data_IF_117069383852
#
_entry.id   IF_117069383852
#
_cell.length_a   1.000
_cell.length_b   1.000
_cell.length_c   1.000
_cell.angle_alpha   90.00
_cell.angle_beta   90.00
_cell.angle_gamma   90.00
#
_symmetry.space_group_name_H-M   'P 1'
#
loop_
_entity.id
_entity.type
_entity.pdbx_description
1 polymer ?
#
# COMPACT_ATOMS: atom_id res chain seq x y z
N UNK A 1 -6.82 34.13 -5.95
CA UNK A 1 -5.90 32.75 -5.06
C UNK A 1 -6.85 31.90 -3.76
N UNK A 2 -7.74 32.41 -3.03
CA UNK A 2 -8.55 32.20 -2.32
C UNK A 2 -9.68 31.22 -2.73
N UNK A 3 -10.68 32.25 -3.92
CA UNK A 3 -11.63 31.42 -4.88
C UNK A 3 -11.28 30.19 -5.50
N UNK A 4 -10.50 30.08 -6.04
CA UNK A 4 -9.54 28.71 -6.94
C UNK A 4 -8.93 27.85 -6.04
N UNK A 5 -8.94 28.11 -4.66
CA UNK A 5 -8.38 26.77 -3.80
C UNK A 5 -9.79 25.96 -3.52
N UNK A 6 -10.88 27.04 -3.79
CA UNK A 6 -12.24 26.19 -3.12
C UNK A 6 -12.73 26.10 -4.10
N UNK A 7 -12.92 26.04 -5.16
CA UNK A 7 -13.59 25.67 -6.59
C UNK A 7 -12.46 24.15 -6.99
N UNK A 8 -11.70 24.25 -6.96
CA UNK A 8 -11.05 22.77 -6.83
C UNK A 8 -10.98 21.54 -5.84
N UNK A 9 -11.02 22.06 -4.34
CA UNK A 9 -11.30 21.41 -3.48
C UNK A 9 -12.76 20.86 -3.32
N UNK A 10 -13.84 21.60 -3.99
CA UNK A 10 -15.12 21.50 -4.44
C UNK A 10 -15.15 20.14 -5.22
N UNK A 11 -14.16 20.74 -6.52
CA UNK A 11 -14.58 20.11 -7.43
C UNK A 11 -13.65 18.30 -6.98
N UNK A 12 -12.83 18.30 -6.25
CA UNK A 12 -12.57 16.92 -5.73
C UNK A 12 -12.82 16.17 -4.96
N UNK A 13 -14.21 16.72 -4.44
CA UNK A 13 -15.19 16.41 -3.30
C UNK A 13 -16.38 15.27 -4.21
N UNK A 14 -16.63 16.46 -5.78
CA UNK A 14 -18.28 15.78 -6.52
C UNK A 14 -17.17 14.68 -7.24
N UNK A 15 -16.10 14.84 -7.23
CA UNK A 15 -15.34 13.62 -8.29
C UNK A 15 -15.10 12.63 -6.94
N UNK A 16 -14.94 12.48 -6.26
CA UNK A 16 -14.96 11.71 -5.04
C UNK A 16 -16.47 10.92 -4.43
N UNK A 17 -17.07 11.83 -4.75
CA UNK A 17 -18.40 11.42 -4.15
C UNK A 17 -19.45 10.60 -5.78
N UNK A 18 -18.77 11.00 -7.03
CA UNK A 18 -19.80 10.53 -8.02
C UNK A 18 -18.97 8.96 -8.03
N UNK A 19 -17.36 9.22 -7.69
CA UNK A 19 -16.92 7.36 -7.89
C UNK A 19 -17.69 6.60 -6.99
N UNK A 20 -17.21 7.21 -5.33
CA UNK A 20 -18.06 6.45 -4.55
C UNK A 20 -19.84 6.07 -5.13
N UNK A 21 -20.34 6.61 -5.49
CA UNK A 21 -21.40 6.19 -5.97
C UNK A 21 -21.79 5.18 -7.01
N UNK A 22 -21.24 5.32 -8.06
CA UNK A 22 -20.58 4.51 -8.94
C UNK A 22 -20.66 3.22 -8.17
N UNK A 23 -19.26 3.47 -7.45
CA UNK A 23 -19.12 1.77 -6.76
C UNK A 23 -19.84 1.47 -6.29
N UNK A 24 -20.71 2.13 -5.29
CA UNK A 24 -21.63 1.58 -4.15
C UNK A 24 -23.40 1.22 -5.02
N UNK A 25 -23.32 1.65 -6.27
CA UNK A 25 -24.07 1.30 -7.26
C UNK A 25 -24.17 -0.19 -7.83
N UNK A 26 -22.71 -0.33 -8.08
CA UNK A 26 -22.20 -1.33 -8.58
C UNK A 26 -21.92 -2.60 -7.57
N UNK A 27 -21.65 -2.31 -6.18
CA UNK A 27 -21.75 -3.41 -5.20
C UNK A 27 -23.44 -3.65 -5.20
N UNK A 28 -24.00 -2.88 -4.68
CA UNK A 28 -25.53 -3.05 -4.61
C UNK A 28 -26.00 -4.08 -5.68
N UNK A 29 -25.50 -3.83 -7.03
CA UNK A 29 -25.90 -4.70 -8.20
C UNK A 29 -25.51 -6.39 -8.41
N UNK A 30 -23.96 -6.31 -7.80
CA UNK A 30 -23.39 -7.07 -7.65
C UNK A 30 -24.23 -8.38 -6.36
N UNK A 31 -24.32 -7.35 -5.36
CA UNK A 31 -24.98 -8.07 -3.84
C UNK A 31 -26.54 -8.84 -4.05
N UNK A 32 -27.00 -8.11 -5.24
CA UNK A 32 -28.74 -8.82 -6.08
C UNK A 32 -28.62 -9.44 -6.58
N UNK A 33 -27.47 -9.73 -7.50
CA UNK A 33 -27.10 -11.27 -8.14
C UNK A 33 -26.68 -12.00 -7.31
N UNK A 34 -26.28 -12.24 -6.25
CA UNK A 34 -25.91 -12.92 -5.06
C UNK A 34 -26.87 -13.37 -4.17
N UNK A 35 -28.01 -12.82 -4.49
CA UNK A 35 -28.70 -13.17 -3.51
C UNK A 35 -28.98 -12.99 -1.91
N UNK A 36 -27.86 -11.93 -1.91
CA UNK A 36 -27.25 -11.12 -0.43
C UNK A 36 -28.35 -10.16 -0.15
N UNK A 37 -29.12 -10.65 0.57
CA UNK A 37 -30.47 -9.68 1.04
C UNK A 37 -29.95 -8.34 1.90
N UNK A 38 -30.13 -7.21 1.67
CA UNK A 38 -29.81 -5.85 2.68
C UNK A 38 -29.50 -5.04 2.17
N UNK A 39 -28.64 -5.17 1.14
CA UNK A 39 -28.23 -3.96 0.45
C UNK A 39 -26.59 -3.85 0.69
N UNK A 40 -25.60 -2.77 0.09
CA UNK A 40 -24.40 -2.83 0.93
C UNK A 40 -25.06 -1.70 2.00
N UNK A 41 -23.99 -2.19 2.96
CA UNK A 41 -24.04 -2.18 4.50
C UNK A 41 -23.15 -0.41 4.89
N UNK A 42 -24.31 0.27 5.34
CA UNK A 42 -23.95 1.60 5.54
C UNK A 42 -22.36 2.21 5.79
N UNK A 43 -21.30 1.27 6.58
CA UNK A 43 -20.03 1.59 7.13
C UNK A 43 -19.17 1.23 5.62
N UNK A 44 -20.05 0.25 5.17
CA UNK A 44 -18.72 -0.26 3.61
C UNK A 44 -19.04 1.36 2.81
N UNK A 45 -20.37 1.73 2.83
CA UNK A 45 -20.50 2.77 1.91
C UNK A 45 -19.75 4.12 2.23
N UNK A 46 -19.41 4.30 3.42
CA UNK A 46 -18.48 5.22 3.80
C UNK A 46 -17.43 4.73 4.10
N UNK A 47 -16.59 3.57 4.21
CA UNK A 47 -15.32 3.54 3.96
C UNK A 47 -14.70 3.57 2.69
N UNK A 48 -16.03 3.28 1.71
CA UNK A 48 -15.20 3.41 0.50
C UNK A 48 -15.75 5.17 -0.19
N UNK A 49 -16.57 5.68 0.58
CA UNK A 49 -16.47 7.24 0.10
C UNK A 49 -14.94 7.62 0.72
N UNK A 50 -14.79 7.15 1.81
CA UNK A 50 -13.62 7.88 2.53
C UNK A 50 -12.48 7.70 1.76
N UNK A 51 -12.35 6.27 1.30
CA UNK A 51 -11.21 5.44 0.25
C UNK A 51 -11.42 7.00 -0.88
N UNK A 52 -12.23 7.08 -1.39
CA UNK A 52 -12.24 7.80 -3.15
C UNK A 52 -11.70 9.16 -2.78
N UNK A 53 -12.29 9.93 -1.65
CA UNK A 53 -12.04 11.27 -0.95
C UNK A 53 -10.51 11.59 -0.45
N UNK A 54 -10.08 10.33 -0.21
CA UNK A 54 -8.47 10.23 0.46
C UNK A 54 -7.51 10.20 -1.23
N UNK A 55 -7.83 9.27 -1.73
CA UNK A 55 -7.21 9.22 -2.95
C UNK A 55 -6.80 10.11 -3.42
N UNK A 56 -8.01 10.89 -4.02
CA UNK A 56 -8.05 12.18 -4.32
C UNK A 56 -7.53 13.36 -3.69
N UNK A 57 -7.29 13.65 -2.69
CA UNK A 57 -5.93 14.43 -1.88
C UNK A 57 -4.77 14.11 -1.61
N UNK A 58 -4.75 12.39 -1.52
CA UNK A 58 -3.30 11.94 -2.20
C UNK A 58 -2.59 12.28 -3.58
N UNK A 59 -3.51 12.13 -4.30
CA UNK A 59 -3.61 12.47 -5.94
C UNK A 59 -2.96 14.47 -5.63
N UNK A 60 -3.52 15.08 -5.32
CA UNK A 60 -3.35 16.05 -5.60
C UNK A 60 -2.10 16.89 -4.88
N UNK A 61 -2.02 16.29 -3.21
CA UNK A 61 -0.56 16.32 -2.61
C UNK A 61 0.50 15.84 -3.25
N UNK A 62 0.11 14.52 -4.13
CA UNK A 62 1.96 14.14 -5.10
C UNK A 62 2.12 14.97 -6.00
N UNK A 63 0.66 15.79 -6.60
CA UNK A 63 1.28 16.29 -7.34
C UNK A 63 2.10 18.06 -7.46
N UNK A 64 0.82 18.41 -6.01
CA UNK A 64 2.00 19.98 -5.28
C UNK A 64 3.71 19.67 -5.07
N UNK A 65 4.00 18.12 -4.15
CA UNK A 65 5.63 18.28 -4.19
C UNK A 65 5.71 18.09 -5.52
N UNK A 66 5.72 17.34 -6.36
CA UNK A 66 6.11 17.18 -8.26
C UNK A 66 5.98 18.57 -8.53
N UNK A 67 5.69 19.15 -8.48
CA UNK A 67 5.71 20.77 -8.89
C UNK A 67 6.25 21.57 -7.78
N UNK A 68 6.15 21.71 -6.66
CA UNK A 68 7.15 22.11 -5.84
C UNK A 68 8.97 21.91 -5.91
N UNK A 69 8.90 20.46 -6.13
CA UNK A 69 10.44 19.87 -6.07
C UNK A 69 10.66 20.55 -7.46
N UNK A 70 10.03 20.36 -8.42
CA UNK A 70 10.48 20.86 -10.07
C UNK A 70 10.76 22.67 -10.39
N UNK A 71 10.19 22.99 -9.38
CA UNK A 71 10.05 24.30 -9.16
C UNK A 71 11.62 24.97 -8.65
N UNK A 72 11.91 24.17 -7.54
CA UNK A 72 12.87 24.40 -6.40
C UNK A 72 14.10 24.15 -7.21
N UNK A 73 14.27 22.79 -8.24
CA UNK A 73 15.28 22.84 -9.41
C UNK A 73 15.55 23.48 -9.78
N UNK A 74 14.70 24.11 -10.86
CA UNK A 74 14.47 25.05 -11.90
C UNK A 74 15.25 26.74 -11.11
N UNK A 75 14.74 26.96 -10.19
CA UNK A 75 15.49 27.84 -9.62
C UNK A 75 16.58 28.38 -8.77
N UNK A 76 17.21 26.54 -8.43
CA UNK A 76 18.63 26.18 -7.95
C UNK A 76 19.72 26.75 -9.45
N UNK A 77 18.89 26.03 -10.60
CA UNK A 77 19.75 26.36 -11.74
C UNK A 77 19.30 27.86 -12.32
N UNK A 78 18.35 27.81 -12.31
CA UNK A 78 18.69 29.68 -12.99
C UNK A 78 20.01 30.43 -12.27
N UNK A 79 19.77 30.07 -10.91
CA UNK A 79 21.20 31.11 -10.20
C UNK A 79 22.60 30.14 -10.05
N UNK A 80 22.93 29.46 -10.96
CA UNK A 80 24.24 28.90 -11.08
C UNK A 80 25.27 29.74 -11.39
N UNK A 81 24.41 30.99 -12.53
CA UNK A 81 25.90 31.82 -12.91
C UNK A 81 26.05 33.11 -12.84
N UNK A 82 25.60 33.63 -11.22
CA UNK A 82 25.86 34.82 -10.62
C UNK A 82 26.65 34.79 -9.66
N UNK A 83 27.99 34.99 -10.41
CA UNK A 83 29.19 34.90 -9.67
C UNK A 83 30.00 36.22 -10.25
N UNK A 84 29.61 37.28 -9.44
CA UNK A 84 30.40 38.63 -9.59
C UNK A 84 30.34 39.69 -9.29
N UNK A 85 29.68 39.88 -8.18
CA UNK A 85 29.41 41.04 -7.73
C UNK A 85 29.04 41.42 -5.98
N UNK A 86 29.57 41.05 -4.92
CA UNK A 86 29.32 41.52 -3.22
C UNK A 86 28.43 41.25 -2.93
N UNK A 87 27.97 43.17 -3.31
CA UNK A 87 27.16 43.46 -2.02
C UNK A 87 25.53 43.38 -2.64
N UNK A 88 25.87 42.97 -4.16
CA UNK A 88 24.10 42.62 -4.88
C UNK A 88 23.94 40.70 -4.36
N UNK A 89 25.20 40.38 -4.28
CA UNK A 89 25.10 39.10 -3.68
C UNK A 89 24.03 39.05 -2.29
N UNK A 90 24.93 40.11 -1.87
CA UNK A 90 24.13 39.95 0.18
C UNK A 90 22.55 40.10 0.19
N UNK A 91 21.94 40.99 -1.04
CA UNK A 91 20.53 41.48 -0.86
C UNK A 91 19.91 40.44 -1.76
N UNK A 92 20.50 39.79 -2.67
CA UNK A 92 19.54 39.20 -3.33
C UNK A 92 19.89 37.57 -3.09
N UNK A 93 21.09 36.86 -2.39
CA UNK A 93 21.27 35.82 -2.19
C UNK A 93 20.31 35.38 -0.42
N UNK A 94 20.03 36.80 0.10
CA UNK A 94 19.43 36.60 1.65
C UNK A 94 18.37 35.66 1.51
N UNK A 95 17.05 36.55 0.42
CA UNK A 95 15.42 36.07 0.19
C UNK A 95 16.13 34.43 -0.16
N UNK A 96 16.80 34.36 -1.09
CA UNK A 96 17.14 32.92 -2.02
C UNK A 96 17.98 32.00 -0.91
N UNK A 97 18.66 32.40 0.11
CA UNK A 97 18.65 31.34 0.69
C UNK A 97 17.49 31.24 2.31
N UNK A 98 16.92 31.55 2.21
CA UNK A 98 15.19 31.56 2.71
C UNK A 98 14.27 30.68 1.80
N UNK A 99 14.46 31.41 0.96
CA UNK A 99 13.28 30.39 0.16
C UNK A 99 14.37 28.85 0.07
N UNK A 100 15.56 28.43 -0.47
CA UNK A 100 15.89 27.30 0.06
C UNK A 100 15.97 26.71 1.08
N UNK A 101 15.92 27.05 2.07
CA UNK A 101 16.04 26.54 3.58
C UNK A 101 14.49 25.73 3.82
N UNK A 102 13.51 26.55 3.41
CA UNK A 102 12.35 26.57 3.53
C UNK A 102 11.71 25.77 2.50
N UNK A 103 12.61 25.72 1.39
CA UNK A 103 12.46 24.60 0.22
C UNK A 103 13.01 23.15 0.95
N UNK A 104 14.29 23.12 1.89
CA UNK A 104 14.28 22.09 2.41
C UNK A 104 13.89 21.24 3.52
N UNK A 105 13.24 22.35 4.40
CA UNK A 105 12.24 22.20 5.22
C UNK A 105 11.10 21.56 5.11
N UNK A 106 10.63 22.24 3.82
CA UNK A 106 9.46 21.55 3.12
C UNK A 106 9.71 20.29 2.65
N UNK A 107 10.75 19.91 2.45
CA UNK A 107 11.02 18.77 1.78
C UNK A 107 10.98 17.75 2.98
N UNK A 108 11.32 17.89 3.67
CA UNK A 108 11.67 17.23 5.16
C UNK A 108 10.38 16.90 5.81
N UNK A 109 9.86 17.84 6.13
CA UNK A 109 7.91 17.67 6.23
C UNK A 109 6.97 17.36 5.40
N UNK A 110 7.39 17.38 4.26
CA UNK A 110 6.37 16.34 3.14
C UNK A 110 6.20 15.11 3.58
N UNK A 111 7.36 14.22 3.45
CA UNK A 111 7.29 12.84 3.95
C UNK A 111 6.91 12.31 5.02
N UNK A 112 6.82 13.14 6.20
CA UNK A 112 6.63 13.12 7.71
C UNK A 112 5.16 13.08 7.66
N UNK A 113 4.36 14.15 6.80
CA UNK A 113 2.99 14.49 6.52
C UNK A 113 2.54 13.12 5.36
N UNK A 114 3.18 12.77 4.89
CA UNK A 114 2.66 11.74 3.93
C UNK A 114 2.81 10.12 4.46
N UNK A 115 3.75 10.25 5.69
CA UNK A 115 3.37 8.98 6.29
C UNK A 115 2.04 8.79 7.09
N UNK A 116 1.78 10.14 7.62
CA UNK A 116 0.75 10.53 8.44
C UNK A 116 -0.59 10.18 7.33
N UNK A 117 -0.81 10.84 6.55
CA UNK A 117 -1.70 10.72 5.41
C UNK A 117 -2.00 9.24 4.58
N UNK A 118 -0.92 8.63 4.28
CA UNK A 118 -0.47 7.30 4.11
C UNK A 118 -0.98 6.44 5.01
N UNK A 119 -1.09 6.85 6.07
CA UNK A 119 -1.56 5.73 7.24
C UNK A 119 -3.06 6.03 7.20
N UNK A 120 -3.27 7.18 6.96
CA UNK A 120 -5.15 7.44 6.90
C UNK A 120 -5.68 6.79 5.76
N UNK A 121 -4.69 6.67 4.52
CA UNK A 121 -5.35 6.25 3.40
C UNK A 121 -5.48 4.68 3.05
N UNK A 122 -4.48 4.05 3.96
CA UNK A 122 -4.07 3.00 4.59
C UNK A 122 -5.44 2.06 5.26
N UNK A 123 -6.10 2.54 5.79
CA UNK A 123 -7.23 2.47 6.61
C UNK A 123 -8.55 1.76 5.99
N UNK A 124 -8.46 2.56 5.34
CA UNK A 124 -9.92 2.14 4.17
C UNK A 124 -9.83 1.36 3.04
N UNK A 125 -8.61 1.20 2.57
CA UNK A 125 -8.04 0.47 1.59
C UNK A 125 -8.58 -0.83 1.22
N UNK A 126 -8.50 -1.97 2.49
CA UNK A 126 -9.15 -2.78 2.19
C UNK A 126 -10.62 -3.47 1.69
N UNK A 127 -11.43 -2.09 2.38
CA UNK A 127 -12.64 -2.23 2.26
C UNK A 127 -13.31 -1.59 0.34
N UNK A 128 -12.13 -1.15 0.21
CA UNK A 128 -12.34 -1.06 -1.54
C UNK A 128 -11.75 -2.45 -2.30
N UNK A 129 -10.88 -2.77 -2.04
CA UNK A 129 -10.30 -4.24 -2.06
C UNK A 129 -11.14 -5.45 -2.49
N UNK A 130 -11.97 -5.89 -1.52
CA UNK A 130 -12.51 -6.54 -0.94
C UNK A 130 -14.27 -5.96 -1.91
N UNK A 131 -14.48 -4.61 -1.51
CA UNK A 131 -15.17 -4.50 -2.83
C UNK A 131 -14.88 -4.94 -4.05
N UNK A 132 -14.53 -3.85 -4.78
CA UNK A 132 -13.53 -4.31 -6.15
C UNK A 132 -13.97 -6.05 -6.58
N UNK A 133 -13.33 -6.72 -5.78
CA UNK A 133 -14.00 -8.30 -5.78
C UNK A 133 -14.46 -9.13 -5.50
N UNK A 134 -15.52 -8.36 -4.81
CA UNK A 134 -17.21 -8.91 -4.93
C UNK A 134 -17.86 -8.46 -6.07
N UNK A 135 -17.12 -7.11 -6.92
CA UNK A 135 -17.31 -6.79 -8.16
C UNK A 135 -17.30 -8.13 -9.19
N UNK A 136 -15.79 -8.22 -8.96
CA UNK A 136 -15.31 -9.48 -9.96
C UNK A 136 -16.00 -10.74 -9.64
N UNK A 137 -16.26 -11.03 -8.69
CA UNK A 137 -16.96 -12.46 -8.28
C UNK A 137 -18.19 -12.25 -9.22
N UNK A 138 -19.09 -11.08 -8.72
CA UNK A 138 -20.58 -10.70 -9.32
C UNK A 138 -20.51 -11.38 -10.71
N UNK A 139 -19.40 -10.70 -11.57
CA UNK A 139 -19.45 -10.77 -13.35
C UNK A 139 -19.27 -12.17 -13.46
N UNK A 140 -19.02 -13.54 -12.51
CA UNK A 140 -19.04 -14.25 -12.76
C UNK A 140 -20.09 -15.29 -13.33
N UNK A 141 -21.06 -15.10 -11.93
CA UNK A 141 -22.03 -14.99 -11.90
C UNK A 141 -23.44 -15.64 -13.14
N UNK A 142 -23.58 -14.29 -14.58
CA UNK A 142 -23.85 -14.14 -15.56
C UNK A 142 -23.60 -14.52 -16.85
N UNK A 143 -21.96 -15.31 -16.23
CA UNK A 143 -20.86 -15.45 -17.69
C UNK A 143 -21.71 -16.96 -17.91
N UNK A 144 -21.07 -16.78 -19.49
CA UNK A 144 -21.38 -18.39 -20.33
C UNK A 144 -20.16 -19.69 -19.95
N UNK A 145 -20.02 -20.00 -20.15
CA UNK A 145 -19.40 -21.06 -20.30
C UNK A 145 -17.52 -20.99 -20.71
N UNK A 146 -17.72 -20.24 -21.30
CA UNK A 146 -16.62 -20.14 -21.94
C UNK A 146 -15.65 -18.67 -21.27
N UNK A 147 -16.29 -17.63 -21.02
CA UNK A 147 -15.76 -16.65 -20.46
C UNK A 147 -15.29 -16.76 -18.81
N UNK A 148 -16.52 -17.38 -18.46
CA UNK A 148 -15.96 -18.20 -17.16
C UNK A 148 -14.78 -18.83 -16.59
N UNK A 149 -14.62 -19.35 -17.09
CA UNK A 149 -12.75 -19.89 -16.94
C UNK A 149 -11.94 -18.99 -16.77
N UNK A 150 -11.99 -18.09 -17.94
CA UNK A 150 -11.04 -17.05 -17.44
C UNK A 150 -11.00 -15.81 -16.31
N UNK A 151 -12.71 -15.68 -16.14
CA UNK A 151 -12.74 -14.98 -14.85
C UNK A 151 -13.07 -15.19 -13.87
N UNK A 152 -12.51 -16.61 -13.66
CA UNK A 152 -12.69 -17.42 -12.32
C UNK A 152 -11.32 -17.44 -12.23
N UNK A 153 -10.28 -17.88 -13.13
CA UNK A 153 -9.02 -17.31 -13.19
C UNK A 153 -8.10 -15.96 -12.12
N UNK A 154 -9.26 -14.72 -13.13
CA UNK A 154 -8.67 -13.04 -12.51
C UNK A 154 -9.61 -13.32 -11.03
N UNK A 155 -10.49 -13.68 -10.63
CA UNK A 155 -10.73 -13.68 -9.12
C UNK A 155 -9.96 -14.78 -8.40
N UNK A 156 -9.49 -15.67 -8.82
CA UNK A 156 -8.59 -16.29 -8.40
C UNK A 156 -7.08 -15.71 -7.63
N UNK A 157 -6.79 -14.68 -8.53
CA UNK A 157 -5.39 -13.88 -8.58
C UNK A 157 -6.15 -12.93 -7.92
N UNK A 158 -7.17 -12.04 -7.44
CA UNK A 158 -7.46 -10.98 -6.99
C UNK A 158 -7.62 -11.45 -5.02
N UNK A 159 -8.51 -12.55 -5.39
CA UNK A 159 -8.42 -13.75 -3.73
C UNK A 159 -7.23 -13.32 -3.21
N UNK A 160 -6.13 -14.21 -3.65
CA UNK A 160 -5.33 -14.28 -3.11
C UNK A 160 -4.30 -12.58 -2.73
N UNK A 161 -4.67 -11.90 -3.42
CA UNK A 161 -4.43 -10.62 -2.90
C UNK A 161 -4.98 -9.87 -1.88
N UNK A 162 -6.32 -10.16 -1.71
CA UNK A 162 -7.60 -10.37 -0.23
C UNK A 162 -7.12 -10.72 0.62
N UNK A 163 -6.44 -12.39 0.47
CA UNK A 163 -5.87 -12.95 1.56
C UNK A 163 -4.74 -12.30 2.31
N UNK A 164 -3.84 -11.93 1.44
CA UNK A 164 -2.62 -10.93 1.98
C UNK A 164 -3.16 -9.82 2.44
N UNK A 165 -4.14 -9.50 1.99
CA UNK A 165 -4.27 -8.15 3.04
C UNK A 165 -4.86 -8.16 3.65
N UNK A 166 -6.19 -9.69 3.70
CA UNK A 166 -6.94 -9.29 5.31
C UNK A 166 -5.75 -9.90 6.39
N UNK A 167 -4.62 -10.99 6.36
CA UNK A 167 -3.45 -11.12 7.14
C UNK A 167 -2.74 -9.55 7.74
N UNK A 168 -3.25 -8.59 6.72
CA UNK A 168 -2.54 -7.37 6.70
C UNK A 168 -3.46 -6.11 7.55
N UNK A 169 -4.46 -6.14 8.03
CA UNK A 169 -5.62 -5.55 8.42
C UNK A 169 -5.25 -5.15 9.67
N UNK A 170 -4.93 -5.76 10.11
CA UNK A 170 -4.35 -5.60 12.06
C UNK A 170 -3.64 -4.68 12.14
N UNK A 171 -2.38 -4.32 10.77
CA UNK A 171 -1.84 -3.24 11.15
C UNK A 171 -2.09 -1.91 10.72
N UNK A 172 -2.91 -1.94 9.33
CA UNK A 172 -3.71 -0.87 8.61
C UNK A 172 -4.72 0.04 9.53
N UNK A 173 -5.27 -0.73 10.35
CA UNK A 173 -6.36 -0.01 11.09
C UNK A 173 -5.88 0.88 11.84
N UNK A 174 -4.63 0.66 12.67
CA UNK A 174 -4.17 1.03 13.80
C UNK A 174 -4.83 1.14 15.08
N UNK A 175 -5.82 0.55 15.60
CA UNK A 175 -6.34 0.24 16.60
C UNK A 175 -5.57 -0.21 17.92
N UNK A 176 -4.78 -1.69 17.51
CA UNK A 176 -4.22 -2.19 18.33
C UNK A 176 -2.54 -1.90 17.96
N UNK A 177 -1.70 -1.51 18.94
CA UNK A 177 -0.55 -1.29 19.10
C UNK A 177 0.50 -2.36 18.02
N UNK A 178 1.63 -1.75 17.32
CA UNK A 178 2.06 -2.77 17.15
C UNK A 178 2.72 -3.99 18.08
N UNK A 179 3.10 -3.51 19.24
CA UNK A 179 3.77 -4.36 20.18
C UNK A 179 2.53 -4.74 21.24
N UNK A 180 1.73 -5.24 21.26
CA UNK A 180 0.48 -5.60 21.81
C UNK A 180 -0.02 -7.34 22.25
N UNK A 181 -0.03 -8.08 23.25
CA UNK A 181 0.03 -8.80 23.63
C UNK A 181 -1.13 -9.65 22.85
N UNK A 182 -2.29 -8.84 22.42
CA UNK A 182 -3.54 -9.25 21.52
C UNK A 182 -3.00 -9.61 20.13
N UNK A 183 -1.66 -8.99 19.68
CA UNK A 183 -0.93 -8.99 18.16
C UNK A 183 -1.27 -10.92 17.56
N UNK A 184 -0.60 -11.97 18.17
CA UNK A 184 -0.96 -13.56 18.43
C UNK A 184 -2.35 -13.84 17.93
N UNK A 185 -3.42 -13.70 18.25
CA UNK A 185 -4.21 -13.85 18.55
C UNK A 185 -5.22 -12.88 17.40
N UNK A 186 -4.59 -12.06 17.09
CA UNK A 186 -5.61 -10.97 15.70
C UNK A 186 -4.67 -11.34 14.45
N UNK A 187 -3.49 -12.31 14.79
CA UNK A 187 -2.80 -13.38 13.94
C UNK A 187 -3.46 -14.31 13.53
N UNK A 188 -4.10 -14.89 14.38
CA UNK A 188 -4.66 -16.25 14.73
C UNK A 188 -6.21 -16.11 13.88
N UNK A 189 -6.77 -15.59 14.69
CA UNK A 189 -8.16 -15.19 13.82
C UNK A 189 -7.79 -14.94 12.46
N UNK A 190 -7.54 -14.11 11.64
CA UNK A 190 -6.83 -13.43 10.50
C UNK A 190 -6.44 -14.69 9.39
N UNK A 191 -5.61 -15.72 10.24
CA UNK A 191 -5.90 -17.10 9.30
C UNK A 191 -6.91 -18.04 9.47
N UNK A 192 -7.89 -17.87 10.35
CA UNK A 192 -9.01 -19.02 9.93
C UNK A 192 -9.95 -18.33 9.16
N UNK A 193 -10.10 -16.87 9.28
CA UNK A 193 -10.71 -16.32 8.27
C UNK A 193 -10.26 -16.50 6.38
N UNK A 194 -8.96 -16.69 6.34
CA UNK A 194 -8.28 -17.19 5.11
C UNK A 194 -8.60 -18.14 5.32
N UNK A 195 -8.54 -19.39 5.92
CA UNK A 195 -8.51 -20.91 5.98
C UNK A 195 -10.24 -20.86 5.42
N UNK A 196 -11.41 -20.16 6.03
CA UNK A 196 -12.79 -19.86 5.83
C UNK A 196 -12.89 -19.22 4.12
N UNK A 197 -12.38 -18.72 3.44
CA UNK A 197 -12.48 -18.47 2.27
C UNK A 197 -11.94 -19.34 1.60
N UNK A 198 -10.72 -19.71 1.64
CA UNK A 198 -10.13 -21.16 1.03
C UNK A 198 -10.89 -22.39 0.76
N UNK A 199 -11.67 -22.54 1.83
CA UNK A 199 -12.68 -23.40 1.86
C UNK A 199 -13.96 -23.60 1.07
N UNK A 200 -14.39 -21.88 0.96
CA UNK A 200 -15.36 -22.05 0.33
C UNK A 200 -15.08 -21.93 -1.23
N UNK A 201 -13.91 -21.33 -1.34
CA UNK A 201 -13.26 -20.97 -2.94
C UNK A 201 -13.30 -22.88 -3.83
N UNK A 202 -12.67 -23.18 -2.80
CA UNK A 202 -12.62 -24.99 -3.20
C UNK A 202 -14.11 -25.68 -3.36
N UNK A 203 -14.74 -25.05 -2.94
CA UNK A 203 -16.33 -25.18 -3.42
C UNK A 203 -16.47 -24.84 -4.96
N UNK A 204 -16.18 -24.05 -5.93
CA UNK A 204 -15.91 -23.63 -7.27
C UNK A 204 -15.96 -24.88 -7.55
N UNK A 205 -15.10 -25.77 -7.76
CA UNK A 205 -14.80 -27.13 -8.28
C UNK A 205 -16.23 -27.97 -8.51
N UNK A 206 -17.24 -27.73 -7.42
CA UNK A 206 -18.43 -28.64 -6.96
C UNK A 206 -19.72 -28.10 -7.64
N UNK A 207 -19.70 -26.77 -6.68
CA UNK A 207 -20.99 -25.99 -7.25
C UNK A 207 -20.52 -24.46 -7.48
N UNK A 208 -20.08 -24.07 -8.39
CA UNK A 208 -19.87 -22.52 -8.67
C UNK A 208 -19.91 -21.35 -8.08
N UNK A 209 -21.43 -21.48 -8.47
CA UNK A 209 -22.96 -20.80 -8.44
C UNK A 209 -23.11 -20.17 -6.47
N UNK A 210 -23.04 -21.82 -5.88
CA UNK A 210 -22.75 -21.41 -4.73
C UNK A 210 -22.23 -20.90 -3.41
N UNK A 211 -20.77 -21.52 -4.55
CA UNK A 211 -19.93 -21.45 -3.79
C UNK A 211 -19.43 -19.74 -3.64
N UNK A 212 -19.49 -19.16 -5.08
CA UNK A 212 -19.40 -17.37 -5.73
C UNK A 212 -20.73 -16.96 -4.52
N UNK A 213 -21.53 -17.14 -4.24
CA UNK A 213 -22.69 -16.25 -3.10
C UNK A 213 -22.52 -16.78 -1.81
N UNK A 214 -21.51 -17.91 -1.48
CA UNK A 214 -20.89 -18.07 -0.01
C UNK A 214 -20.01 -16.74 0.12
N UNK A 215 -18.91 -16.94 -1.21
CA UNK A 215 -17.68 -16.13 -1.23
C UNK A 215 -17.70 -14.71 -0.72
N UNK A 216 -18.54 -13.86 -1.64
CA UNK A 216 -19.71 -12.83 -1.98
C UNK A 216 -19.66 -12.78 -0.43
N UNK A 217 -21.18 -13.00 0.60
CA UNK A 217 -21.52 -12.98 1.07
C UNK A 217 -20.20 -13.26 2.82
N UNK A 218 -19.24 -13.84 2.71
CA UNK A 218 -18.15 -13.91 3.45
C UNK A 218 -17.37 -12.23 3.35
N UNK A 219 -16.96 -12.09 2.42
CA UNK A 219 -16.26 -10.84 1.30
C UNK A 219 -16.95 -9.15 2.31
N UNK A 220 -18.33 -9.06 1.88
CA UNK A 220 -18.93 -8.37 2.18
C UNK A 220 -18.76 -8.20 3.88
N UNK A 221 -19.33 -9.28 4.71
CA UNK A 221 -19.00 -9.54 6.53
C UNK A 221 -17.53 -9.06 6.89
N UNK A 222 -16.57 -9.37 5.92
CA UNK A 222 -15.35 -8.95 6.38
C UNK A 222 -14.95 -7.55 5.91
N UNK A 223 -15.69 -6.76 5.05
CA UNK A 223 -15.70 -5.67 4.53
C UNK A 223 -16.28 -4.84 5.77
N UNK A 224 -17.43 -5.25 6.23
CA UNK A 224 -18.39 -4.43 7.12
C UNK A 224 -17.80 -4.53 8.31
N UNK A 225 -17.57 -5.58 8.95
CA UNK A 225 -16.46 -5.80 10.37
C UNK A 225 -15.54 -5.00 10.19
N UNK A 226 -14.68 -4.91 9.38
CA UNK A 226 -13.60 -4.39 9.35
C UNK A 226 -13.72 -2.60 9.05
N UNK A 227 -14.39 -2.33 8.50
CA UNK A 227 -15.45 -0.99 8.15
C UNK A 227 -15.79 -0.50 9.74
N UNK A 228 -16.50 -0.95 10.79
CA UNK A 228 -16.83 -1.00 11.91
C UNK A 228 -15.07 -0.90 12.56
N UNK A 229 -14.50 -1.55 12.43
CA UNK A 229 -13.14 -1.83 13.49
C UNK A 229 -13.20 -2.75 13.84
N UNK A 230 -13.65 -3.86 13.64
CA UNK A 230 -13.53 -5.34 14.35
C UNK A 230 -12.79 -6.55 13.66
N UNK A 231 -11.57 -5.76 13.65
CA UNK A 231 -9.73 -6.69 13.27
C UNK A 231 -10.13 -8.00 13.69
N UNK A 232 -11.04 -8.17 15.14
CA UNK A 232 -10.73 -9.54 15.91
C UNK A 232 -11.92 -10.18 15.67
N UNK A 233 -12.89 -9.93 15.45
CA UNK A 233 -13.97 -10.41 14.89
C UNK A 233 -14.67 -10.15 13.56
N UNK A 234 -13.74 -10.22 12.61
CA UNK A 234 -13.71 -10.09 10.95
C UNK A 234 -14.95 -11.01 10.63
N UNK A 235 -14.85 -11.88 10.80
CA UNK A 235 -16.25 -13.13 11.19
C UNK A 235 -16.23 -14.32 12.30
N UNK A 236 -17.26 -14.51 12.35
CA UNK A 236 -18.14 -14.75 13.22
C UNK A 236 -17.36 -16.53 13.18
N UNK A 237 -16.93 -17.26 14.47
CA UNK A 237 -16.46 -18.63 14.25
C UNK A 237 -17.24 -19.18 15.37
N UNK A 238 -18.13 -20.16 14.63
CA UNK A 238 -18.41 -21.50 15.83
C UNK A 238 -17.01 -22.29 16.86
N UNK A 239 -17.31 -22.72 17.62
CA UNK A 239 -16.22 -23.12 18.47
C UNK A 239 -16.36 -24.38 17.34
N UNK A 240 -16.51 -25.27 16.91
CA UNK A 240 -16.77 -26.34 16.30
C UNK A 240 -16.11 -26.50 14.80
N UNK A 241 -16.14 -24.91 14.18
CA UNK A 241 -15.60 -24.45 13.49
C UNK A 241 -14.36 -24.27 13.51
N UNK A 242 -14.01 -23.34 14.63
CA UNK A 242 -12.62 -22.73 14.85
C UNK A 242 -11.63 -24.31 15.37
N UNK A 243 -12.29 -25.46 15.65
CA UNK A 243 -11.40 -26.57 15.67
C UNK A 243 -11.62 -27.51 14.63
N UNK A 244 -12.23 -27.22 13.62
CA UNK A 244 -12.10 -27.74 12.16
C UNK A 244 -11.17 -27.23 11.40
N UNK A 245 -11.18 -25.83 11.70
CA UNK A 245 -10.20 -25.21 10.63
C UNK A 245 -8.72 -24.92 11.22
N UNK A 246 -7.39 -25.71 10.66
CA UNK A 246 -6.43 -25.63 10.64
C UNK A 246 -5.67 -24.42 9.91
N UNK A 247 -5.29 -23.68 10.79
CA UNK A 247 -4.86 -22.14 10.57
C UNK A 247 -3.77 -22.40 9.02
N UNK A 248 -4.05 -21.52 8.39
CA UNK A 248 -3.06 -21.62 6.79
C UNK A 248 -1.73 -20.83 7.08
N UNK A 249 -0.45 -21.60 7.61
CA UNK A 249 0.79 -20.84 7.27
C UNK A 249 2.05 -20.65 6.33
N UNK A 250 1.65 -21.11 5.29
CA UNK A 250 2.15 -20.70 3.91
C UNK A 250 2.47 -19.71 3.63
N UNK A 251 1.31 -19.04 3.05
CA UNK A 251 1.40 -18.26 2.02
C UNK A 251 1.79 -17.04 2.84
N UNK A 252 0.83 -16.28 3.92
CA UNK A 252 1.76 -14.86 4.47
C UNK A 252 2.55 -14.80 4.62
N UNK A 253 3.14 -16.16 5.97
CA UNK A 253 4.17 -15.90 6.57
C UNK A 253 5.57 -15.99 5.26
N UNK A 254 5.23 -16.51 4.23
CA UNK A 254 6.38 -16.41 2.96
C UNK A 254 6.40 -15.19 2.33
N UNK A 255 5.13 -14.31 2.06
CA UNK A 255 5.22 -12.92 1.30
C UNK A 255 5.33 -11.91 2.14
N UNK A 256 5.04 -12.12 3.55
CA UNK A 256 5.81 -11.32 4.44
C UNK A 256 7.25 -11.36 4.71
N UNK A 257 7.73 -12.66 4.87
CA UNK A 257 9.22 -12.52 4.65
C UNK A 257 9.84 -12.00 3.31
N UNK A 258 9.10 -12.41 2.27
CA UNK A 258 9.68 -11.99 1.00
C UNK A 258 10.08 -9.91 0.86
N UNK A 259 8.81 -9.73 1.34
CA UNK A 259 8.36 -7.79 1.37
C UNK A 259 9.61 -7.36 2.34
N UNK A 260 9.68 -8.19 3.42
CA UNK A 260 11.04 -8.62 4.67
C UNK A 260 12.33 -7.83 3.94
N UNK A 261 12.51 -8.65 3.58
CA UNK A 261 13.47 -9.24 2.34
C UNK A 261 14.04 -8.11 2.06
N UNK A 262 13.42 -7.70 0.90
CA UNK A 262 12.74 -6.73 -0.13
C UNK A 262 13.13 -5.41 0.35
N UNK A 263 12.65 -4.87 1.53
CA UNK A 263 12.49 -3.80 2.19
C UNK A 263 13.77 -2.99 3.02
N UNK A 264 14.35 -4.24 3.02
CA UNK A 264 15.75 -4.25 3.70
C UNK A 264 16.78 -4.09 2.89
N UNK A 265 16.87 -4.39 1.88
CA UNK A 265 17.88 -4.28 0.74
C UNK A 265 17.56 -3.17 0.15
N UNK A 266 16.36 -2.64 0.26
CA UNK A 266 15.88 -1.06 -0.48
C UNK A 266 16.76 0.14 0.70
N UNK A 267 16.27 -0.16 1.50
CA UNK A 267 16.93 1.06 2.79
C UNK A 267 18.65 0.57 3.14
N UNK A 268 19.14 -0.27 2.61
CA UNK A 268 20.39 -0.74 2.27
C UNK A 268 21.02 0.07 1.64
N UNK A 269 20.65 -0.33 0.23
CA UNK A 269 21.29 0.42 -0.59
C UNK A 269 21.09 2.01 -0.49
N UNK A 270 19.88 2.82 0.19
CA UNK A 270 19.51 4.03 0.48
C UNK A 270 20.83 4.64 1.21
N UNK A 271 20.68 3.90 2.32
CA UNK A 271 21.87 4.29 3.00
C UNK A 271 23.22 4.55 2.37
N UNK A 272 23.49 3.45 1.58
CA UNK A 272 25.04 2.83 1.38
C UNK A 272 24.92 4.25 0.22
N UNK A 273 24.00 4.29 -1.03
CA UNK A 273 24.11 5.80 -1.60
C UNK A 273 24.42 7.17 -1.04
N UNK A 274 23.54 7.11 0.15
CA UNK A 274 23.93 8.45 1.01
C UNK A 274 25.36 8.58 1.47
N UNK A 275 25.86 7.35 2.22
CA UNK A 275 26.84 7.86 2.52
C UNK A 275 27.92 7.83 1.92
N UNK A 276 28.07 7.16 0.34
CA UNK A 276 28.71 7.47 -0.65
C UNK A 276 28.46 8.82 -1.16
N UNK A 277 27.26 9.76 -1.01
CA UNK A 277 27.23 10.98 -1.66
C UNK A 277 27.69 12.14 -1.03
N UNK A 278 27.75 11.53 0.67
CA UNK A 278 28.27 12.12 1.77
C UNK A 278 29.38 12.04 1.28
N UNK A 279 30.42 11.31 1.58
CA UNK A 279 31.78 10.98 1.26
C UNK A 279 32.27 11.39 -0.16
N UNK A 280 31.47 11.54 -1.01
CA UNK A 280 32.41 12.26 -2.56
C UNK A 280 32.17 14.08 -2.16
N UNK A 281 31.33 13.98 -1.72
CA UNK A 281 31.08 15.61 -1.36
C UNK A 281 32.19 16.02 -0.10
N UNK A 282 32.20 15.35 0.81
CA UNK A 282 33.74 15.65 2.00
C UNK A 282 35.30 15.46 1.43
N UNK A 283 35.57 14.75 0.52
CA UNK A 283 36.85 14.44 -0.64
C UNK A 283 37.19 15.72 -1.04
N UNK A 284 36.16 15.49 -1.85
CA UNK A 284 36.32 17.45 -2.51
C UNK A 284 36.46 17.90 -2.13
N UNK A 285 36.09 18.40 -0.55
CA UNK A 285 36.61 19.68 0.35
C UNK A 285 37.85 19.73 0.31
N UNK A 286 38.27 18.55 0.51
CA UNK A 286 39.95 18.13 1.27
C UNK A 286 40.64 18.49 -0.59
N UNK A 287 40.17 18.39 -1.22
CA UNK A 287 41.15 18.16 -2.98
C UNK A 287 41.40 16.94 -3.23
N UNK A 288 40.54 15.66 -2.83
CA UNK A 288 40.36 14.72 -3.11
C UNK A 288 39.69 14.29 -4.49
N UNK A 289 39.69 13.91 -5.67
CA UNK A 289 39.28 13.63 -6.55
C UNK A 289 38.65 12.18 -6.16
N UNK A 290 37.46 11.62 -6.33
CA UNK A 290 36.84 10.42 -6.12
C UNK A 290 35.91 10.26 -7.53
N UNK A 291 36.80 9.34 -8.19
CA UNK A 291 35.95 8.85 -9.61
C UNK A 291 34.51 8.62 -8.66
N UNK A 292 33.21 9.13 -10.09
CA UNK A 292 31.86 8.57 -9.64
C UNK A 292 31.88 6.93 -10.05
N UNK A 293 32.96 6.82 -10.68
CA UNK A 293 32.74 5.00 -11.15
C UNK A 293 32.81 4.34 -9.47
N UNK A 294 33.88 4.55 -8.42
CA UNK A 294 34.41 4.36 -7.49
C UNK A 294 32.90 3.56 -6.64
N UNK A 295 32.46 4.87 -6.02
CA UNK A 295 31.17 5.40 -5.36
C UNK A 295 30.02 4.03 -6.21
N UNK A 296 30.17 4.04 -7.25
CA UNK A 296 28.89 3.23 -7.76
C UNK A 296 29.22 2.02 -7.40
N UNK A 297 30.67 1.32 -7.93
CA UNK A 297 31.00 -0.06 -7.47
C UNK A 297 30.86 -0.48 -5.91
N UNK A 298 31.16 0.57 -5.06
CA UNK A 298 31.03 0.45 -3.86
C UNK A 298 29.62 0.24 -3.25
N UNK A 299 28.61 1.07 -3.95
CA UNK A 299 27.22 0.56 -3.29
C UNK A 299 26.93 -0.65 -3.81
N UNK A 300 27.26 -0.97 -5.24
CA UNK A 300 26.75 -2.31 -5.96
C UNK A 300 27.42 -3.45 -5.64
N UNK A 301 28.72 -3.13 -4.84
CA UNK A 301 29.13 -4.38 -3.93
C UNK A 301 28.26 -4.82 -2.79
N UNK A 302 28.58 -4.05 -2.03
CA UNK A 302 27.94 -3.94 -0.79
C UNK A 302 25.88 -4.64 -1.06
N UNK A 303 25.58 -3.91 -1.81
CA UNK A 303 24.22 -4.42 -2.43
C UNK A 303 24.38 -5.91 -2.52
N UNK A 304 25.05 -6.07 -3.16
CA UNK A 304 24.92 -7.64 -4.10
C UNK A 304 25.53 -8.69 -3.45
N UNK A 305 26.65 -8.80 -2.33
CA UNK A 305 27.38 -9.72 -1.30
C UNK A 305 26.41 -10.01 -0.44
N UNK A 306 25.68 -9.54 0.54
CA UNK A 306 24.80 -10.21 0.78
C UNK A 306 23.77 -11.05 0.73
N UNK A 307 23.05 -11.38 -0.88
CA UNK A 307 22.51 -12.17 -1.28
C UNK A 307 22.97 -13.34 -1.69
N UNK A 308 24.19 -13.63 -1.83
CA UNK A 308 24.62 -15.05 -1.72
C UNK A 308 25.36 -15.28 -1.23
N UNK A 309 25.54 -15.02 0.18
CA UNK A 309 26.07 -15.64 1.27
C UNK A 309 25.26 -17.36 2.13
N UNK A 310 24.16 -17.05 1.93
CA UNK A 310 23.26 -18.00 2.80
C UNK A 310 23.14 -18.96 1.98
N UNK A 311 23.28 -18.82 0.12
CA UNK A 311 23.15 -20.35 -0.53
C UNK A 311 24.60 -20.68 -1.13
N UNK A 312 25.87 -20.12 -0.87
CA UNK A 312 26.88 -20.09 -0.96
C UNK A 312 27.16 -21.23 0.54
N UNK A 313 26.80 -20.71 1.57
CA UNK A 313 26.77 -21.44 3.13
C UNK A 313 26.29 -22.97 3.31
N UNK A 314 24.67 -22.74 2.39
CA UNK A 314 24.17 -23.88 2.31
C UNK A 314 24.79 -25.20 1.49
N UNK A 315 25.22 -24.24 0.41
CA UNK A 315 25.99 -25.63 -0.88
C UNK A 315 27.72 -26.09 0.13
N UNK A 316 28.39 -25.28 0.89
CA UNK A 316 28.94 -25.48 1.00
C UNK A 316 29.06 -26.67 2.34
N UNK A 317 27.57 -26.78 3.12
CA UNK A 317 27.03 -27.78 4.03
C UNK A 317 26.67 -28.59 3.28
N UNK A 318 26.22 -29.16 2.20
CA UNK A 318 25.66 -30.18 1.40
C UNK A 318 26.82 -30.48 0.62
N UNK A 319 27.83 -30.01 0.62
CA UNK A 319 29.24 -30.87 0.24
C UNK A 319 30.10 -31.50 1.36
N UNK A 320 29.85 -31.30 2.30
CA UNK A 320 30.12 -31.57 3.63
C UNK A 320 29.80 -33.03 4.00
N UNK A 321 28.75 -33.68 3.40
CA UNK A 321 28.10 -34.92 4.21
C UNK A 321 28.52 -35.63 2.95
#
# INVERSE_FOLDING_TARGET
MLKLGRDIRENGRRAALRRSMKATAALRESLELAGVAGGVPREVRLALWMHYRRSIQYGRFCLAVLIWTGFSWGLLYLLRPLDSRPVAVLIIMAPLIIVAAMTVLASLFVPFFMLIEMNRYTRYRPVAILADLVGSLSEVLPAGRSDRTNLLMAASRELKSAELMIGRMRFWRGTVPMISSRQPELKRHSRLVITRLRKAAAGLDKDADAALKELISLLIQIADNYAVGHVGALLEFTEEEEESLEPSWSVVDSAVMAVRGGMRRVVTILAAGAVAWCGTKIAGHYGYHVEPSLTAIIVIVFSVVPAAAPSIVGALTAQGK
#
